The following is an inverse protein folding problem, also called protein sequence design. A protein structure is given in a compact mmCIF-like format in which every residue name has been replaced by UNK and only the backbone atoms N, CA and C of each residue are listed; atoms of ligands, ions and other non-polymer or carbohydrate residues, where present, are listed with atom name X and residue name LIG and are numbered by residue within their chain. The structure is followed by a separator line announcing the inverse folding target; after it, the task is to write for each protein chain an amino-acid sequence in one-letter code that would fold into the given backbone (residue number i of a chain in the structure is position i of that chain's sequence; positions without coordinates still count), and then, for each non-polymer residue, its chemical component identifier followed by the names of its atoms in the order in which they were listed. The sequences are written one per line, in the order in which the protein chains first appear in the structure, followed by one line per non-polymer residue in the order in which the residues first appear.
data_IF_997517704061
#
_entry.id   IF_997517704061
#
_cell.length_a   1.000
_cell.length_b   1.000
_cell.length_c   1.000
_cell.angle_alpha   90.00
_cell.angle_beta   90.00
_cell.angle_gamma   90.00
#
_symmetry.space_group_name_H-M   'P 1'
#
loop_
_entity.id
_entity.type
_entity.pdbx_description
1 polymer ?
#
# COMPACT_ATOMS: atom_id res chain seq x y z
N UNK A 1 26.41 -32.39 -57.31
CA UNK A 1 25.71 -32.32 -56.14
C UNK A 1 26.04 -31.28 -55.37
N UNK A 2 24.89 -30.73 -55.08
CA UNK A 2 25.08 -28.99 -54.31
C UNK A 2 24.80 -29.60 -53.01
N UNK A 3 25.86 -29.42 -51.58
CA UNK A 3 25.09 -29.23 -50.27
C UNK A 3 24.45 -27.68 -50.15
N UNK A 4 23.36 -27.95 -49.85
CA UNK A 4 22.87 -27.06 -49.09
C UNK A 4 23.00 -26.83 -47.44
N UNK A 5 24.21 -26.05 -46.79
CA UNK A 5 23.80 -25.86 -45.62
C UNK A 5 23.06 -25.03 -45.27
N UNK A 6 22.52 -25.84 -44.52
CA UNK A 6 20.99 -25.17 -43.85
C UNK A 6 21.93 -24.73 -42.26
N UNK A 7 21.71 -22.95 -42.18
CA UNK A 7 22.26 -22.70 -41.01
C UNK A 7 21.10 -22.17 -40.47
N UNK A 8 20.59 -23.00 -39.10
CA UNK A 8 20.09 -22.75 -38.28
C UNK A 8 20.34 -21.62 -37.48
N UNK A 9 19.90 -21.31 -37.26
CA UNK A 9 20.20 -19.75 -36.61
C UNK A 9 19.76 -20.21 -34.98
N UNK A 10 20.74 -19.97 -34.49
CA UNK A 10 20.64 -20.09 -33.03
C UNK A 10 20.31 -19.18 -32.33
N UNK A 11 18.52 -19.28 -32.57
CA UNK A 11 18.23 -18.03 -31.39
C UNK A 11 17.89 -17.97 -29.99
N UNK A 12 19.52 -18.85 -29.10
CA UNK A 12 19.41 -18.88 -28.10
C UNK A 12 20.81 -17.84 -27.50
N UNK A 13 20.22 -16.78 -27.16
CA UNK A 13 20.72 -15.80 -26.32
C UNK A 13 18.99 -15.34 -25.87
N UNK A 14 18.64 -16.20 -24.63
CA UNK A 14 17.76 -15.13 -23.98
C UNK A 14 18.51 -13.80 -23.46
N UNK A 15 18.51 -12.45 -23.81
CA UNK A 15 18.82 -11.67 -23.20
C UNK A 15 18.81 -11.27 -21.34
N UNK A 16 19.72 -11.71 -20.78
CA UNK A 16 19.01 -11.55 -19.40
C UNK A 16 18.33 -10.79 -19.02
N UNK A 17 18.63 -9.43 -19.67
CA UNK A 17 17.46 -7.98 -18.93
C UNK A 17 16.01 -8.00 -19.89
N UNK A 18 15.84 -9.01 -20.72
CA UNK A 18 14.68 -8.75 -21.36
C UNK A 18 14.83 -7.78 -22.46
N UNK A 19 15.60 -6.82 -23.02
CA UNK A 19 15.77 -5.73 -23.68
C UNK A 19 16.62 -5.69 -25.08
N UNK A 20 16.26 -5.19 -25.95
CA UNK A 20 16.73 -5.02 -27.12
C UNK A 20 17.63 -3.90 -27.22
N UNK A 21 17.18 -2.84 -26.31
CA UNK A 21 17.65 -1.42 -26.16
C UNK A 21 18.02 -1.21 -24.89
N UNK A 22 18.69 -0.23 -24.26
CA UNK A 22 19.04 0.10 -23.04
C UNK A 22 17.73 0.66 -22.39
N UNK A 23 16.64 1.40 -22.99
CA UNK A 23 16.00 1.65 -23.02
C UNK A 23 14.76 0.77 -22.65
N UNK A 24 14.75 -0.28 -23.37
CA UNK A 24 13.77 -1.62 -22.73
C UNK A 24 14.33 -2.32 -21.77
N UNK A 25 15.07 -1.79 -20.74
CA UNK A 25 15.43 -2.56 -19.41
C UNK A 25 14.72 -2.07 -18.02
N UNK A 26 14.27 -3.20 -17.85
CA UNK A 26 13.26 -2.92 -16.65
C UNK A 26 11.55 -2.87 -17.85
N UNK A 27 11.85 -2.89 -18.22
CA UNK A 27 9.64 -2.87 -19.10
C UNK A 27 9.71 -4.06 -19.35
N UNK A 28 8.62 -4.59 -18.62
CA UNK A 28 7.99 -6.15 -18.76
C UNK A 28 7.37 -6.03 -20.16
N UNK A 29 7.82 -7.52 -21.15
CA UNK A 29 7.32 -8.00 -22.36
C UNK A 29 5.76 -8.12 -22.55
N UNK A 30 5.33 -7.98 -23.39
CA UNK A 30 3.77 -7.91 -23.53
C UNK A 30 3.18 -9.77 -22.75
N UNK A 31 4.04 -11.07 -22.96
CA UNK A 31 4.11 -12.02 -22.23
C UNK A 31 4.04 -12.03 -20.96
N UNK A 32 5.11 -11.01 -20.15
CA UNK A 32 4.80 -10.57 -19.24
C UNK A 32 4.15 -10.53 -18.36
N UNK A 33 3.46 -9.14 -19.08
CA UNK A 33 2.41 -8.84 -18.59
C UNK A 33 1.26 -9.41 -19.00
N UNK A 34 1.25 -10.38 -19.25
CA UNK A 34 -0.06 -11.48 -19.61
C UNK A 34 -0.13 -12.22 -18.76
N UNK A 35 0.69 -12.75 -18.26
CA UNK A 35 1.77 -13.79 -17.10
C UNK A 35 1.15 -13.15 -15.80
N UNK A 36 1.68 -11.60 -15.70
CA UNK A 36 1.93 -11.13 -14.79
C UNK A 36 0.03 -10.61 -14.31
N UNK A 37 -0.78 -12.34 -14.03
CA UNK A 37 -1.78 -11.79 -13.09
C UNK A 37 -2.32 -10.46 -12.29
N UNK A 38 -1.99 -9.40 -13.22
CA UNK A 38 -2.06 -7.96 -12.13
C UNK A 38 -3.40 -8.53 -11.14
N UNK A 39 -3.82 -9.66 -11.06
CA UNK A 39 -5.04 -10.05 -10.16
C UNK A 39 -4.17 -10.56 -8.82
N UNK A 40 -4.81 -10.21 -7.59
CA UNK A 40 -4.40 -11.03 -6.27
C UNK A 40 -4.60 -12.88 -6.83
N UNK A 41 -4.28 -13.62 -6.42
CA UNK A 41 -4.39 -15.13 -6.76
C UNK A 41 -6.06 -14.87 -5.53
N UNK A 42 -6.93 -15.31 -6.04
CA UNK A 42 -8.26 -15.80 -4.62
C UNK A 42 -7.52 -16.83 -4.34
N UNK A 43 -8.05 -16.29 -2.61
CA UNK A 43 -7.85 -17.74 -1.96
C UNK A 43 -8.77 -18.10 -1.83
N UNK A 44 -8.49 -20.04 -1.74
CA UNK A 44 -9.32 -20.94 -2.22
C UNK A 44 -10.20 -20.64 -0.76
N UNK A 45 -11.43 -21.39 -1.19
CA UNK A 45 -12.18 -21.14 0.04
C UNK A 45 -12.16 -22.22 1.31
N UNK A 46 -12.00 -22.07 2.40
CA UNK A 46 -12.25 -22.73 3.37
C UNK A 46 -12.81 -22.99 4.56
N UNK A 47 -13.62 -23.98 4.32
CA UNK A 47 -14.67 -24.19 5.34
C UNK A 47 -14.43 -24.62 6.87
N UNK A 48 -15.07 -23.51 7.78
CA UNK A 48 -14.77 -23.73 9.10
C UNK A 48 -14.49 -24.58 9.78
N UNK A 49 -14.95 -26.04 9.15
CA UNK A 49 -15.18 -27.57 9.61
C UNK A 49 -13.56 -27.94 9.29
N UNK A 50 -12.48 -27.35 8.07
CA UNK A 50 -11.40 -27.75 7.71
C UNK A 50 -10.38 -26.92 8.45
N UNK A 51 -10.55 -25.51 9.46
CA UNK A 51 -9.78 -25.19 10.30
C UNK A 51 -9.38 -25.65 11.66
N UNK A 52 -8.91 -26.29 11.88
CA UNK A 52 -7.99 -27.56 13.43
C UNK A 52 -7.76 -26.60 14.32
N UNK A 53 -6.94 -25.32 13.96
CA UNK A 53 -6.19 -24.13 14.63
C UNK A 53 -6.51 -22.86 14.10
N UNK A 54 -6.72 -21.70 14.56
CA UNK A 54 -6.59 -20.37 13.89
C UNK A 54 -6.28 -19.28 15.44
N UNK A 55 -5.25 -18.67 14.81
CA UNK A 55 -4.79 -17.25 16.20
C UNK A 55 -4.88 -16.15 15.41
N UNK A 56 -5.19 -15.08 15.90
CA UNK A 56 -5.12 -13.51 15.24
C UNK A 56 -4.10 -13.22 15.78
N UNK A 57 -3.44 -12.64 14.97
CA UNK A 57 -2.05 -12.23 14.92
C UNK A 57 -1.49 -10.53 14.04
N UNK A 58 -1.24 -9.67 15.45
CA UNK A 58 -0.78 -8.36 15.16
C UNK A 58 0.91 -8.06 14.57
N UNK A 59 1.19 -8.23 13.27
CA UNK A 59 1.88 -7.57 13.11
C UNK A 59 2.41 -6.26 13.09
N UNK A 60 3.62 -5.56 13.65
CA UNK A 60 4.15 -3.89 13.62
C UNK A 60 5.35 -4.18 12.51
N UNK A 61 5.09 -3.05 11.69
CA UNK A 61 6.07 -2.32 10.80
C UNK A 61 6.53 -1.31 11.32
N UNK A 62 7.80 -1.20 12.09
CA UNK A 62 8.56 -0.16 12.75
C UNK A 62 9.07 0.83 11.44
N UNK A 63 8.65 1.76 10.96
CA UNK A 63 9.34 2.70 9.82
C UNK A 63 10.77 3.01 10.22
N UNK A 64 11.04 3.22 11.39
CA UNK A 64 12.53 3.60 11.95
C UNK A 64 13.55 2.76 11.92
N UNK A 65 12.84 1.25 11.52
CA UNK A 65 13.95 0.47 10.99
C UNK A 65 14.21 0.18 9.88
N UNK A 66 16.09 -0.27 9.74
CA UNK A 66 16.62 0.13 8.41
C UNK A 66 15.79 -0.77 7.35
N UNK A 67 15.60 -1.63 7.67
CA UNK A 67 14.57 -2.58 6.53
C UNK A 67 13.32 -2.11 5.97
N UNK A 68 12.98 -1.27 7.02
CA UNK A 68 11.23 -0.64 6.48
C UNK A 68 11.68 0.64 5.91
N UNK A 69 12.60 1.39 5.20
CA UNK A 69 13.21 2.27 5.01
C UNK A 69 12.49 2.82 3.65
N UNK A 70 12.33 1.25 3.12
CA UNK A 70 11.97 1.95 1.21
C UNK A 70 10.39 2.29 1.76
N UNK A 71 9.14 2.04 2.82
CA UNK A 71 8.10 1.89 3.25
C UNK A 71 7.67 3.13 3.61
N UNK A 72 8.86 4.07 4.44
CA UNK A 72 8.83 5.13 4.75
C UNK A 72 9.29 6.89 3.59
N UNK A 73 10.40 6.00 3.07
CA UNK A 73 10.87 7.14 2.14
C UNK A 73 10.38 7.07 0.83
N UNK A 74 10.26 8.28 0.02
CA UNK A 74 10.46 9.59 0.14
C UNK A 74 9.20 9.82 0.73
N UNK A 75 10.11 10.92 2.02
CA UNK A 75 8.72 11.78 2.99
C UNK A 75 8.46 12.94 2.10
N UNK A 76 9.50 13.64 1.42
CA UNK A 76 9.59 14.55 0.58
C UNK A 76 9.19 14.35 -0.81
N UNK A 77 8.34 14.67 -1.64
CA UNK A 77 7.56 13.96 -3.17
C UNK A 77 8.54 14.83 -4.17
N UNK A 78 8.51 16.30 -3.51
CA UNK A 78 8.89 17.04 -4.61
C UNK A 78 10.51 17.31 -5.46
N UNK A 79 11.19 16.48 -4.76
CA UNK A 79 12.53 16.39 -5.90
C UNK A 79 12.89 14.93 -5.89
N UNK A 80 11.76 13.96 -6.09
CA UNK A 80 12.09 12.46 -6.59
C UNK A 80 11.17 12.59 -8.01
N UNK A 81 12.16 12.01 -8.73
CA UNK A 81 11.09 11.17 -9.75
C UNK A 81 9.63 10.54 -9.33
N UNK A 82 8.75 10.66 -10.10
CA UNK A 82 7.51 10.55 -10.56
C UNK A 82 6.94 9.02 -9.50
N UNK A 83 7.86 8.23 -9.97
CA UNK A 83 7.70 6.96 -9.47
C UNK A 83 7.62 6.71 -7.79
N UNK A 84 8.67 6.78 -7.24
CA UNK A 84 8.63 6.48 -5.87
C UNK A 84 8.01 7.46 -4.76
N UNK A 85 7.31 6.68 -4.59
CA UNK A 85 6.13 7.01 -2.72
C UNK A 85 6.66 6.44 -1.52
N UNK A 86 6.40 6.92 -0.47
CA UNK A 86 5.98 6.35 0.22
C UNK A 86 4.62 5.08 0.88
N UNK A 87 5.10 4.61 1.49
CA UNK A 87 3.10 4.06 1.46
C UNK A 87 2.09 4.75 1.80
N UNK A 88 2.42 5.23 2.93
CA UNK A 88 1.14 6.51 3.18
C UNK A 88 1.17 7.30 1.87
N UNK A 89 1.75 7.36 0.93
CA UNK A 89 1.40 8.47 -0.12
C UNK A 89 0.70 7.87 -1.07
N UNK A 90 1.20 6.38 -0.86
CA UNK A 90 0.24 5.51 -1.92
C UNK A 90 -0.66 5.00 -1.71
N UNK A 91 -0.95 4.27 -0.50
CA UNK A 91 -2.63 4.97 0.24
C UNK A 91 -3.02 5.87 -0.11
N UNK A 92 -3.31 6.70 -0.06
CA UNK A 92 -4.05 8.16 0.53
C UNK A 92 -4.18 8.45 -1.23
N UNK A 93 -3.22 8.44 -2.03
CA UNK A 93 -3.69 8.32 -3.43
C UNK A 93 -5.09 7.42 -3.96
N UNK A 94 -4.41 6.16 -3.54
CA UNK A 94 -5.10 5.77 -4.30
C UNK A 94 -6.47 4.86 -3.40
N UNK A 95 -6.89 5.48 -2.24
CA UNK A 95 -8.14 6.21 -1.66
C UNK A 95 -8.29 6.98 -2.35
N UNK A 96 -8.35 8.08 -2.11
CA UNK A 96 -8.64 9.52 -3.45
C UNK A 96 -9.29 9.33 -4.41
N UNK A 97 -8.42 8.59 -5.14
CA UNK A 97 -8.18 8.13 -6.59
C UNK A 97 -9.61 6.92 -6.55
N UNK A 98 -10.47 6.18 -5.31
CA UNK A 98 -11.70 5.32 -5.57
C UNK A 98 -10.70 3.88 -6.02
N UNK A 99 -9.50 3.50 -5.72
CA UNK A 99 -8.96 2.10 -6.40
C UNK A 99 -8.82 1.27 -5.03
N UNK A 100 -8.72 1.58 -4.03
CA UNK A 100 -9.17 1.52 -2.09
C UNK A 100 -10.34 1.97 -1.89
N UNK A 101 -11.25 0.97 -1.94
CA UNK A 101 -12.78 1.19 -1.81
C UNK A 101 -13.21 0.74 -0.08
N UNK A 102 -12.60 -0.24 0.16
CA UNK A 102 -12.79 -0.95 1.34
C UNK A 102 -12.00 -0.77 2.87
N UNK A 103 -12.55 0.71 2.54
CA UNK A 103 -12.40 1.68 4.10
C UNK A 103 -12.94 1.40 5.30
N UNK A 104 -12.95 1.16 6.81
CA UNK A 104 -13.04 0.70 7.83
C UNK A 104 -12.77 1.47 8.99
N UNK A 105 -13.36 2.00 10.06
CA UNK A 105 -13.27 2.33 11.32
C UNK A 105 -12.51 1.88 11.78
N UNK A 106 -12.60 0.34 12.13
CA UNK A 106 -12.24 -0.79 12.64
C UNK A 106 -11.81 -2.27 12.37
N UNK A 107 -11.04 -2.69 13.07
CA UNK A 107 -10.48 -3.74 12.63
C UNK A 107 -11.21 -4.93 12.57
N UNK A 108 -12.85 -4.89 13.12
CA UNK A 108 -13.83 -5.87 12.86
C UNK A 108 -14.42 -5.30 11.38
N UNK A 109 -14.13 -4.73 10.75
CA UNK A 109 -14.85 -4.41 9.61
C UNK A 109 -16.19 -4.46 9.14
N UNK A 110 -16.83 -3.29 10.72
CA UNK A 110 -18.06 -2.83 10.67
C UNK A 110 -18.57 -1.94 10.05
N UNK A 111 -17.74 -0.69 10.55
CA UNK A 111 -17.68 0.82 9.55
C UNK A 111 -17.28 1.05 8.34
N UNK A 112 -17.57 0.97 7.78
CA UNK A 112 -17.71 1.39 6.40
C UNK A 112 -17.03 3.29 6.46
N UNK A 113 -15.83 3.67 5.79
CA UNK A 113 -15.52 4.99 5.54
C UNK A 113 -15.39 5.37 4.32
N UNK A 114 -15.62 6.63 4.08
CA UNK A 114 -15.35 7.51 2.94
C UNK A 114 -13.95 8.23 2.81
N UNK A 115 -13.69 8.86 1.90
CA UNK A 115 -11.91 9.14 1.68
C UNK A 115 -12.13 10.42 3.05
N UNK A 116 -13.31 11.20 2.75
CA UNK A 116 -13.38 12.74 3.30
C UNK A 116 -13.34 12.37 4.79
N UNK A 117 -13.69 11.49 5.50
CA UNK A 117 -14.09 10.66 7.01
C UNK A 117 -12.65 10.23 7.56
N UNK A 118 -11.95 9.75 6.19
CA UNK A 118 -10.25 8.74 6.83
C UNK A 118 -9.67 10.35 6.87
N UNK A 119 -9.72 11.41 5.87
CA UNK A 119 -9.22 12.60 5.68
C UNK A 119 -9.08 13.38 7.20
N UNK A 120 -10.38 13.51 7.40
CA UNK A 120 -10.45 14.18 8.65
C UNK A 120 -9.99 13.45 9.87
N UNK A 121 -10.22 12.73 9.96
CA UNK A 121 -9.56 11.64 11.34
C UNK A 121 -7.50 11.70 10.92
N UNK A 122 -7.37 12.23 9.82
CA UNK A 122 -5.87 12.34 10.23
C UNK A 122 -5.63 13.64 9.98
N UNK A 123 -6.47 14.51 10.30
CA UNK A 123 -6.20 16.14 10.33
C UNK A 123 -6.02 16.26 12.35
N UNK A 124 -4.93 16.74 12.90
CA UNK A 124 -5.16 17.39 14.18
C UNK A 124 -6.14 19.06 13.41
N UNK A 125 -6.59 19.51 14.92
CA UNK A 125 -7.52 20.40 15.37
C UNK A 125 -6.69 21.08 16.75
N UNK A 126 -5.84 22.06 16.09
CA UNK A 126 -5.46 22.95 17.43
C UNK A 126 -6.24 23.83 17.65
N UNK A 127 -6.97 24.20 19.12
CA UNK A 127 -7.41 25.86 19.44
C UNK A 127 -6.42 26.66 19.96
N UNK A 128 -6.03 27.59 19.71
CA UNK A 128 -5.01 28.90 20.46
C UNK A 128 -6.02 29.23 21.64
N UNK A 129 -4.94 29.28 23.09
CA UNK A 129 -5.51 29.82 23.92
C UNK A 129 -6.63 31.11 23.77
N UNK A 130 -6.30 31.94 23.39
CA UNK A 130 -7.20 32.79 22.71
C UNK A 130 -9.11 32.16 21.74
N UNK A 131 -8.77 31.13 21.30
CA UNK A 131 -9.54 30.48 20.98
C UNK A 131 -10.67 29.38 22.12
N UNK A 132 -9.82 29.02 23.34
CA UNK A 132 -10.31 28.41 24.04
C UNK A 132 -11.04 29.88 25.35
N UNK A 133 -10.44 31.04 25.21
CA UNK A 133 -11.42 32.03 26.09
C UNK A 133 -12.67 32.69 25.14
N UNK A 134 -12.63 32.64 23.78
CA UNK A 134 -14.20 32.85 22.82
C UNK A 134 -14.76 31.55 23.24
N UNK A 135 -14.77 30.34 23.26
CA UNK A 135 -15.17 29.00 23.68
C UNK A 135 -15.93 29.15 25.01
N UNK A 136 -15.26 29.59 25.97
CA UNK A 136 -15.49 29.28 27.54
C UNK A 136 -16.69 30.95 27.86
N UNK A 137 -16.27 31.81 26.91
CA UNK A 137 -17.28 32.95 26.81
C UNK A 137 -18.57 32.60 25.94
N UNK A 138 -18.87 31.29 25.49
CA UNK A 138 -19.81 30.75 24.77
C UNK A 138 -20.17 31.65 23.23
N UNK A 139 -19.08 32.39 22.87
CA UNK A 139 -18.83 32.62 21.21
C UNK A 139 -18.23 31.37 20.60
N UNK A 140 -18.87 31.32 19.22
CA UNK A 140 -18.17 30.54 18.15
C UNK A 140 -16.34 31.02 17.92
N UNK A 141 -15.79 30.15 18.00
CA UNK A 141 -14.05 30.37 18.00
C UNK A 141 -14.06 30.77 16.36
N UNK A 142 -13.26 31.86 16.60
CA UNK A 142 -12.71 32.33 15.11
C UNK A 142 -11.85 31.58 14.26
N UNK A 143 -11.83 31.65 12.69
CA UNK A 143 -11.09 30.21 12.23
C UNK A 143 -9.85 30.72 12.43
N UNK A 144 -9.41 31.91 13.07
CA UNK A 144 -8.10 32.34 13.29
C UNK A 144 -7.45 31.79 14.33
N UNK A 145 -8.25 31.12 15.27
CA UNK A 145 -7.94 30.89 16.32
C UNK A 145 -7.49 29.07 16.46
N UNK A 146 -7.69 28.64 15.26
CA UNK A 146 -7.92 27.22 15.13
C UNK A 146 -6.61 26.89 13.90
N UNK A 147 -5.81 25.78 14.01
CA UNK A 147 -4.74 25.59 13.55
C UNK A 147 -4.93 24.28 13.03
N UNK A 148 -5.36 24.12 12.18
CA UNK A 148 -5.42 22.25 11.08
C UNK A 148 -4.45 22.12 10.29
N UNK A 149 -3.88 20.95 11.21
CA UNK A 149 -2.32 20.23 10.56
C UNK A 149 -2.93 19.05 10.30
N UNK A 150 -2.33 18.22 8.85
CA UNK A 150 -2.89 16.93 8.33
C UNK A 150 -1.15 16.28 8.56
N UNK A 151 -1.69 14.96 9.09
CA UNK A 151 -0.48 14.26 9.29
C UNK A 151 0.11 13.87 8.16
N UNK A 152 0.94 13.86 7.80
CA UNK A 152 1.78 13.85 6.90
C UNK A 152 2.24 12.50 6.95
N UNK A 153 3.01 11.81 4.90
CA UNK A 153 4.45 11.04 5.32
C UNK A 153 5.24 10.81 6.35
N UNK A 154 5.77 11.74 7.17
CA UNK A 154 6.59 12.27 8.18
C UNK A 154 6.01 11.76 9.62
N UNK A 155 4.85 12.09 9.46
CA UNK A 155 4.08 11.44 10.87
C UNK A 155 4.22 10.00 11.48
N UNK A 156 4.08 9.40 10.09
CA UNK A 156 3.84 7.89 10.65
C UNK A 156 4.88 7.19 10.70
N UNK A 157 4.65 6.68 11.91
CA UNK A 157 5.74 5.97 12.67
C UNK A 157 5.74 4.18 12.78
N UNK A 158 4.46 3.90 12.64
CA UNK A 158 4.32 2.09 12.34
C UNK A 158 2.78 1.72 11.28
N UNK A 159 3.16 0.75 11.00
CA UNK A 159 2.06 0.32 10.19
C UNK A 159 1.92 -1.05 11.21
N UNK A 160 0.18 -1.42 11.32
CA UNK A 160 -0.22 -2.54 11.79
C UNK A 160 -0.84 -3.29 11.07
N UNK A 161 -0.63 -5.17 10.72
CA UNK A 161 -1.03 -5.47 9.86
C UNK A 161 -1.91 -6.85 10.89
N UNK A 162 -3.00 -6.96 10.50
CA UNK A 162 -3.85 -7.86 11.27
C UNK A 162 -4.17 -8.89 10.60
N UNK A 163 -3.61 -10.31 10.80
CA UNK A 163 -3.77 -11.61 10.54
C UNK A 163 -4.34 -12.81 11.06
N UNK A 164 -4.88 -13.37 10.40
CA UNK A 164 -5.41 -14.57 11.11
C UNK A 164 -4.39 -15.82 9.95
N UNK A 165 -4.00 -16.15 11.49
CA UNK A 165 -3.05 -17.14 10.89
C UNK A 165 -4.07 -18.70 11.11
N UNK A 166 -3.61 -19.85 10.72
CA UNK A 166 -4.95 -20.82 10.36
C UNK A 166 -4.37 -22.53 10.08
N UNK A 167 -4.80 -23.95 10.49
CA UNK A 167 -3.86 -24.79 10.02
C UNK A 167 -5.62 -25.36 9.66
N UNK A 168 -5.24 -25.62 7.74
CA UNK A 168 -6.20 -26.29 7.32
C UNK A 168 -5.70 -27.71 7.32
N UNK A 169 -6.58 -28.51 7.83
CA UNK A 169 -6.71 -29.96 7.80
C UNK A 169 -6.55 -30.37 6.34
N UNK A 170 -7.21 -29.90 5.20
CA UNK A 170 -7.35 -30.48 4.03
C UNK A 170 -5.71 -30.31 3.52
N UNK A 171 -5.04 -29.24 3.61
CA UNK A 171 -3.73 -28.69 3.15
C UNK A 171 -2.55 -29.72 4.11
N UNK A 172 -2.91 -29.33 4.91
CA UNK A 172 -1.92 -29.71 6.18
C UNK A 172 -0.69 -28.94 6.26
N UNK A 173 -1.47 -27.78 6.06
CA UNK A 173 -0.21 -26.58 5.93
C UNK A 173 -1.28 -25.54 6.90
N UNK A 174 -0.08 -24.29 7.25
CA UNK A 174 -0.08 -23.18 8.32
C UNK A 174 -0.58 -22.30 7.09
#
# INVERSE_FOLDING_TARGET
ITLVALTQGVFAQYNLLNANTPEEIGVKTEAQKNYDNAKPLEYGFIDDKDVLWSKMVWEKIVLDERANFPLYYPVDTNNIGKERRSLYDVLMKNIKNGKIQNLYTDSYFTGKQTYDQVRGGLMSIDTSDLGYEQYNAGEPVSPEFIDTTAISAYDVKEYRIKGLWYFDKRQGQL
#
